data_IF_831244051809
#
_entry.id   IF_831244051809
#
_cell.length_a   1.000
_cell.length_b   1.000
_cell.length_c   1.000
_cell.angle_alpha   90.00
_cell.angle_beta   90.00
_cell.angle_gamma   90.00
#
_symmetry.space_group_name_H-M   'P 1'
#
loop_
_entity.id
_entity.type
_entity.pdbx_description
1 polymer ?
#
# COMPACT_ATOMS: atom_id res chain seq x y z
N UNK A 1 -1.76 35.33 18.23
CA UNK A 1 -2.32 34.62 19.32
C UNK A 1 -0.81 34.38 19.68
N UNK A 2 -0.46 34.53 21.10
CA UNK A 2 0.96 33.98 21.52
C UNK A 2 0.34 32.40 22.33
N UNK A 3 1.80 31.79 22.08
CA UNK A 3 1.79 30.35 22.45
C UNK A 3 0.81 30.52 24.09
N UNK A 4 1.34 30.93 24.92
CA UNK A 4 0.84 31.04 26.64
C UNK A 4 -0.61 31.22 26.71
N UNK A 5 -1.46 32.17 25.30
CA UNK A 5 -2.64 32.09 25.35
C UNK A 5 -3.61 30.87 25.04
N UNK A 6 -2.46 30.52 23.77
CA UNK A 6 -3.69 29.55 23.00
C UNK A 6 -3.47 28.19 24.04
N UNK A 7 -2.36 27.64 25.22
CA UNK A 7 -2.43 26.87 25.95
C UNK A 7 -3.22 27.15 26.99
N UNK A 8 -3.32 28.42 27.53
CA UNK A 8 -4.18 28.94 28.61
C UNK A 8 -5.68 28.46 28.25
N UNK A 9 -6.14 28.52 27.27
CA UNK A 9 -7.57 28.84 26.59
C UNK A 9 -7.86 27.14 26.55
N UNK A 10 -6.71 26.01 25.80
CA UNK A 10 -6.82 24.63 25.97
C UNK A 10 -7.01 23.85 27.64
N UNK A 11 -6.12 24.61 28.00
CA UNK A 11 -6.22 24.18 29.79
C UNK A 11 -7.11 24.16 30.31
N UNK A 12 -8.63 24.97 29.54
CA UNK A 12 -9.82 24.83 30.35
C UNK A 12 -10.60 23.77 30.22
N UNK A 13 -10.65 22.97 28.99
CA UNK A 13 -10.96 21.57 29.02
C UNK A 13 -10.14 20.69 29.40
N UNK A 14 -10.70 19.27 29.61
CA UNK A 14 -10.24 17.75 30.04
C UNK A 14 -9.94 17.20 28.70
N UNK A 15 -9.58 16.31 28.67
CA UNK A 15 -9.22 15.25 27.88
C UNK A 15 -10.83 14.54 27.69
N UNK A 16 -11.54 14.19 26.51
CA UNK A 16 -11.15 14.32 24.90
C UNK A 16 -11.65 15.56 24.49
N UNK A 17 -11.98 16.69 24.86
CA UNK A 17 -12.18 17.98 24.61
C UNK A 17 -11.36 18.68 24.32
N UNK A 18 -10.31 18.95 25.03
CA UNK A 18 -9.20 19.71 25.13
C UNK A 18 -8.79 19.24 23.50
N UNK A 19 -8.98 17.64 22.95
CA UNK A 19 -8.00 17.38 21.93
C UNK A 19 -9.27 17.84 20.79
N UNK A 20 -10.34 17.89 20.71
CA UNK A 20 -11.18 18.59 20.07
C UNK A 20 -11.13 20.09 19.03
N UNK A 21 -10.99 20.27 20.67
CA UNK A 21 -10.24 21.90 20.34
C UNK A 21 -8.60 22.04 20.20
N UNK A 22 -8.30 21.83 20.49
CA UNK A 22 -6.83 21.63 19.84
C UNK A 22 -7.24 21.46 18.04
N UNK A 23 -7.20 20.67 17.35
CA UNK A 23 -7.07 20.22 16.40
C UNK A 23 -7.52 21.76 15.35
N UNK A 24 -9.08 22.42 16.09
CA UNK A 24 -9.31 23.45 15.78
C UNK A 24 -8.30 24.53 15.70
N UNK A 25 -7.92 24.75 16.65
CA UNK A 25 -6.78 25.87 16.53
C UNK A 25 -5.64 25.52 15.87
N UNK A 26 -5.12 24.17 15.68
CA UNK A 26 -4.27 23.47 14.98
C UNK A 26 -4.66 24.06 13.63
N UNK A 27 -5.71 24.16 12.85
CA UNK A 27 -6.22 24.04 12.01
C UNK A 27 -6.29 25.77 11.41
N UNK A 28 -6.31 26.79 12.44
CA UNK A 28 -6.35 28.49 12.35
C UNK A 28 -4.49 28.78 12.00
N UNK A 29 -4.02 27.66 12.91
CA UNK A 29 -2.72 28.27 12.92
C UNK A 29 -1.93 27.75 11.25
N UNK A 30 -1.95 26.84 10.90
CA UNK A 30 -1.63 25.96 9.41
C UNK A 30 -2.17 26.59 8.11
N UNK A 31 -3.84 26.17 8.35
CA UNK A 31 -4.58 26.74 7.33
C UNK A 31 -4.79 28.17 6.59
N UNK A 32 -4.15 28.60 5.54
CA UNK A 32 -4.31 30.19 5.16
C UNK A 32 -3.77 30.45 3.82
N UNK A 33 -4.17 31.35 3.55
CA UNK A 33 -3.31 31.95 1.82
C UNK A 33 -2.02 31.86 2.04
N UNK A 34 -1.11 31.63 3.26
CA UNK A 34 0.31 31.72 2.84
C UNK A 34 0.68 30.50 3.49
N UNK A 35 1.97 30.03 2.67
CA UNK A 35 2.28 28.71 3.46
C UNK A 35 2.41 29.24 5.41
N UNK A 36 3.00 28.31 6.11
CA UNK A 36 3.09 28.21 7.55
C UNK A 36 4.43 28.85 7.86
N UNK A 37 4.57 29.58 8.46
CA UNK A 37 5.73 30.06 9.14
C UNK A 37 6.54 29.00 10.09
N UNK A 38 7.95 29.04 9.90
CA UNK A 38 8.53 27.82 10.82
C UNK A 38 7.94 28.11 12.54
N UNK A 39 7.47 29.17 12.95
CA UNK A 39 7.02 29.73 14.46
C UNK A 39 5.56 29.04 14.29
N UNK A 40 5.10 28.68 13.50
CA UNK A 40 3.41 28.34 14.08
C UNK A 40 3.50 27.13 13.18
N UNK A 41 4.90 26.19 12.50
CA UNK A 41 4.67 24.92 12.84
C UNK A 41 5.59 24.34 14.00
N UNK A 42 6.32 25.09 14.44
CA UNK A 42 6.93 25.01 15.96
C UNK A 42 5.42 24.81 17.18
N UNK A 43 4.68 25.92 16.80
CA UNK A 43 3.43 26.26 17.98
C UNK A 43 2.67 25.09 18.02
N UNK A 44 2.66 24.69 16.35
CA UNK A 44 1.32 23.33 16.29
C UNK A 44 1.78 21.58 16.86
N UNK A 45 3.21 21.88 16.52
CA UNK A 45 3.40 20.78 17.06
C UNK A 45 3.58 20.54 18.67
N UNK A 46 4.04 21.66 19.29
CA UNK A 46 3.53 21.95 20.69
C UNK A 46 2.24 21.59 21.61
N UNK A 47 1.68 22.14 20.55
CA UNK A 47 -0.24 21.83 20.79
C UNK A 47 -0.60 20.81 20.36
N UNK A 48 0.23 19.58 19.36
CA UNK A 48 -0.24 18.22 19.09
C UNK A 48 0.18 17.83 20.26
N UNK A 49 1.63 17.92 20.97
CA UNK A 49 2.12 16.85 22.12
C UNK A 49 1.63 17.01 22.97
N UNK A 50 1.32 18.43 23.60
CA UNK A 50 0.67 18.36 24.50
C UNK A 50 -0.82 17.90 24.96
N UNK A 51 -1.75 18.72 23.84
CA UNK A 51 -3.18 18.77 23.58
C UNK A 51 -3.66 17.15 23.12
N UNK A 52 -3.00 17.02 22.33
CA UNK A 52 -3.41 15.55 21.10
C UNK A 52 -3.00 14.14 21.73
N UNK A 53 -1.51 14.00 21.58
CA UNK A 53 -1.31 13.04 21.90
C UNK A 53 -1.13 12.52 23.28
N UNK A 54 -1.00 14.00 24.15
CA UNK A 54 -0.80 14.21 25.72
C UNK A 54 0.44 13.29 25.97
N UNK A 55 1.93 13.71 25.43
CA UNK A 55 3.58 13.16 25.30
C UNK A 55 3.60 14.02 26.18
N UNK A 56 3.30 15.45 26.84
CA UNK A 56 3.71 16.03 27.89
C UNK A 56 2.94 16.60 28.29
N UNK A 57 3.36 17.01 29.72
CA UNK A 57 2.11 17.44 31.09
C UNK A 57 2.59 19.00 31.39
N UNK A 58 1.36 19.83 31.82
CA UNK A 58 1.94 20.99 32.22
C UNK A 58 3.72 21.19 32.93
N UNK A 59 3.98 20.37 33.67
CA UNK A 59 5.25 20.40 34.41
C UNK A 59 6.58 19.26 33.28
N UNK A 60 6.16 19.18 31.91
CA UNK A 60 6.85 18.97 31.22
C UNK A 60 7.36 17.09 31.88
N UNK A 61 6.32 16.72 32.20
CA UNK A 61 6.60 15.34 32.49
C UNK A 61 5.71 14.46 31.46
N UNK A 62 6.67 13.51 31.18
CA UNK A 62 6.03 12.60 30.07
C UNK A 62 5.10 11.70 30.37
N UNK A 63 4.15 11.92 29.50
CA UNK A 63 2.50 11.06 29.88
C UNK A 63 2.43 10.54 28.69
N UNK A 64 1.25 9.79 28.93
CA UNK A 64 1.00 8.94 27.80
C UNK A 64 -0.90 9.13 27.44
N UNK A 65 -1.21 8.63 26.76
CA UNK A 65 -2.64 7.76 26.67
C UNK A 65 -3.01 6.83 27.11
N UNK A 66 -3.75 6.39 27.77
CA UNK A 66 -3.81 5.46 27.92
C UNK A 66 -5.12 4.89 26.92
N UNK A 67 -4.87 3.66 27.40
CA UNK A 67 -6.35 3.02 26.36
C UNK A 67 -7.86 3.19 25.88
N UNK A 68 -8.54 3.54 26.51
CA UNK A 68 -9.95 4.13 26.11
C UNK A 68 -9.56 5.63 25.86
N UNK A 69 -8.20 6.37 26.22
CA UNK A 69 -8.18 7.49 25.86
C UNK A 69 -7.33 7.48 24.36
N UNK A 70 -6.83 6.51 23.90
CA UNK A 70 -6.36 6.36 22.55
C UNK A 70 -7.89 6.08 21.95
N UNK A 71 -8.70 5.26 22.05
CA UNK A 71 -9.65 5.03 21.41
C UNK A 71 -10.56 6.11 21.09
N UNK A 72 -10.70 7.30 22.04
CA UNK A 72 -11.48 8.59 22.17
C UNK A 72 -10.78 9.26 21.11
N UNK A 73 -9.49 9.57 21.46
CA UNK A 73 -9.04 10.04 20.39
C UNK A 73 -8.98 9.80 19.01
N UNK A 74 -9.12 8.59 18.58
CA UNK A 74 -9.51 7.70 17.24
C UNK A 74 -9.98 8.52 16.91
N UNK A 75 -11.60 8.06 17.63
CA UNK A 75 -13.02 8.71 17.22
C UNK A 75 -12.83 10.26 17.06
N UNK A 76 -12.46 10.90 17.49
CA UNK A 76 -11.62 12.54 17.37
C UNK A 76 -11.59 12.99 16.08
N UNK A 77 -10.46 12.15 16.21
CA UNK A 77 -9.57 12.31 14.47
C UNK A 77 -10.72 12.04 13.07
N UNK A 78 -11.26 10.74 13.66
CA UNK A 78 -12.15 9.93 12.80
C UNK A 78 -13.10 11.13 12.22
N UNK A 79 -13.80 11.46 13.30
CA UNK A 79 -14.80 12.74 12.99
C UNK A 79 -14.56 13.97 12.72
N UNK A 80 -13.45 14.44 12.83
CA UNK A 80 -12.60 15.66 12.54
C UNK A 80 -12.48 15.44 11.06
N UNK A 81 -11.79 15.01 10.79
CA UNK A 81 -11.20 14.57 9.23
C UNK A 81 -12.54 13.96 8.11
N UNK A 82 -13.74 13.19 8.69
CA UNK A 82 -14.90 13.23 7.98
C UNK A 82 -15.46 14.41 8.11
N UNK A 83 -15.18 15.58 9.11
CA UNK A 83 -15.80 16.63 9.25
C UNK A 83 -15.40 17.97 7.83
N UNK A 84 -14.57 17.72 7.76
CA UNK A 84 -13.82 18.59 6.74
C UNK A 84 -14.01 18.45 5.14
N UNK A 85 -14.25 19.66 5.17
CA UNK A 85 -14.77 19.48 3.25
C UNK A 85 -13.44 19.66 2.43
N UNK A 86 -12.23 20.78 2.40
CA UNK A 86 -11.08 21.06 2.47
C UNK A 86 -10.17 19.70 1.86
N UNK A 87 -9.93 19.04 1.14
CA UNK A 87 -8.92 17.81 1.46
C UNK A 87 -7.24 18.91 1.59
N UNK A 88 -7.07 19.64 1.25
CA UNK A 88 -5.71 20.15 1.33
C UNK A 88 -5.67 20.29 3.27
N UNK A 89 -6.86 20.87 3.69
CA UNK A 89 -6.88 21.19 5.02
C UNK A 89 -6.56 19.68 5.77
N UNK A 90 -7.65 18.99 5.45
CA UNK A 90 -7.50 17.51 5.33
C UNK A 90 -6.37 17.06 5.84
N UNK A 91 -5.42 16.86 4.51
CA UNK A 91 -3.84 16.20 4.33
C UNK A 91 -2.97 17.48 5.50
N UNK A 92 -3.44 18.60 5.23
CA UNK A 92 -2.69 19.29 6.40
C UNK A 92 -2.33 18.89 7.87
N UNK A 93 -3.99 18.70 8.32
CA UNK A 93 -3.96 18.38 9.81
C UNK A 93 -2.62 16.96 9.58
N UNK A 94 -3.58 16.12 8.63
CA UNK A 94 -3.12 14.69 9.38
C UNK A 94 -1.72 14.36 9.18
N UNK A 95 -0.77 14.96 8.18
CA UNK A 95 0.03 15.25 7.76
C UNK A 95 1.06 16.06 8.57
N UNK A 96 0.41 16.74 9.49
CA UNK A 96 1.38 17.37 10.75
C UNK A 96 0.85 16.50 12.27
N UNK A 97 -0.19 15.72 12.72
CA UNK A 97 -0.43 15.07 13.60
C UNK A 97 0.63 13.69 13.48
N UNK A 98 1.06 13.15 11.66
CA UNK A 98 1.35 11.97 11.86
C UNK A 98 2.70 12.45 10.82
N UNK A 99 3.27 13.09 9.99
CA UNK A 99 4.01 13.21 9.42
C UNK A 99 5.55 13.47 10.16
N UNK A 100 5.52 13.83 11.24
CA UNK A 100 7.02 13.61 11.91
C UNK A 100 7.16 12.77 13.37
N UNK A 101 7.57 11.37 12.31
CA UNK A 101 7.67 10.38 13.24
C UNK A 101 8.72 9.78 13.91
N UNK A 102 9.05 10.50 14.93
CA UNK A 102 10.19 9.81 15.94
C UNK A 102 9.52 8.94 17.43
N UNK A 103 8.11 9.37 17.05
CA UNK A 103 6.96 8.48 17.80
C UNK A 103 6.72 7.31 17.73
N UNK A 104 7.00 5.94 17.80
CA UNK A 104 6.26 4.90 18.00
C UNK A 104 4.95 4.77 18.33
N UNK A 105 4.78 5.32 19.36
CA UNK A 105 2.94 5.60 20.21
C UNK A 105 2.16 6.02 18.55
N UNK A 106 2.69 7.22 18.30
CA UNK A 106 1.97 8.04 17.17
C UNK A 106 1.23 7.26 16.26
N UNK A 107 2.34 6.38 15.83
CA UNK A 107 2.31 5.25 15.14
C UNK A 107 1.22 4.07 15.05
N UNK A 108 1.25 3.94 16.42
CA UNK A 108 0.50 2.73 17.20
C UNK A 108 -1.08 3.28 16.52
N UNK A 109 -1.53 4.57 17.06
CA UNK A 109 -2.63 5.41 17.00
C UNK A 109 -3.06 5.59 15.52
N UNK A 110 -2.78 5.86 14.72
CA UNK A 110 -2.18 5.71 12.75
C UNK A 110 -2.62 4.19 12.71
N UNK A 111 -1.98 2.99 12.87
CA UNK A 111 -2.35 2.02 12.92
C UNK A 111 -3.71 1.54 13.24
N UNK A 112 -4.58 1.95 14.32
CA UNK A 112 -5.45 1.50 14.98
C UNK A 112 -7.02 2.04 13.94
N UNK A 113 -6.00 3.76 14.10
CA UNK A 113 -7.38 4.45 12.88
C UNK A 113 -7.40 3.84 11.65
N UNK A 114 -6.24 3.76 10.90
CA UNK A 114 -6.17 3.04 9.94
C UNK A 114 -7.04 1.84 9.59
N UNK A 115 -6.74 0.56 10.96
CA UNK A 115 -7.33 -0.16 10.62
C UNK A 115 -8.96 -0.63 10.95
N UNK A 116 -9.13 0.69 11.85
CA UNK A 116 -10.88 0.89 12.27
C UNK A 116 -11.43 1.74 10.87
N UNK A 117 -10.83 2.66 10.19
CA UNK A 117 -11.28 3.02 9.08
C UNK A 117 -11.68 1.91 7.50
N UNK A 118 -10.55 1.35 7.61
CA UNK A 118 -10.53 0.32 6.42
C UNK A 118 -11.97 -0.73 7.09
N UNK A 119 -12.28 -1.25 8.67
CA UNK A 119 -13.58 -1.45 8.74
C UNK A 119 -14.95 -0.74 8.37
N UNK A 120 -14.61 0.27 9.22
CA UNK A 120 -15.97 1.65 8.57
C UNK A 120 -16.21 2.03 7.33
N UNK A 121 -15.51 1.88 6.63
CA UNK A 121 -15.59 1.87 5.17
C UNK A 121 -14.87 4.03 5.07
N UNK A 122 -14.37 4.06 6.27
CA UNK A 122 -14.41 5.91 5.61
C UNK A 122 -13.40 6.73 5.32
N UNK A 123 -13.91 6.75 4.34
CA UNK A 123 -13.46 7.13 2.96
C UNK A 123 -12.17 8.46 2.89
N UNK A 124 -12.99 9.30 3.47
CA UNK A 124 -12.11 10.66 3.91
C UNK A 124 -10.74 10.24 5.07
N UNK A 125 -10.79 9.50 5.97
CA UNK A 125 -9.98 9.51 6.89
C UNK A 125 -8.79 7.92 5.74
N UNK A 126 -9.22 7.24 4.92
CA UNK A 126 -8.36 6.23 3.95
C UNK A 126 -7.53 7.19 2.89
N UNK A 127 -8.35 8.08 2.20
CA UNK A 127 -7.83 8.79 1.23
C UNK A 127 -6.30 9.90 2.35
N UNK A 128 -6.93 10.20 3.32
CA UNK A 128 -5.44 11.19 4.02
C UNK A 128 -4.35 9.94 4.43
N UNK A 129 -4.84 8.43 4.81
CA UNK A 129 -3.82 7.47 5.46
C UNK A 129 -2.75 6.93 4.03
N UNK A 130 -3.54 7.09 2.69
CA UNK A 130 -2.99 6.80 1.32
C UNK A 130 -2.47 7.92 1.26
N UNK A 131 -2.62 9.23 0.96
CA UNK A 131 -1.57 10.87 1.25
C UNK A 131 -0.67 10.51 2.07
N UNK A 132 -0.61 10.25 3.53
CA UNK A 132 0.53 10.05 4.46
C UNK A 132 0.74 9.15 3.62
N UNK A 133 1.14 7.42 3.51
CA UNK A 133 1.99 6.75 2.95
C UNK A 133 2.42 6.93 2.05
N UNK A 134 2.15 7.94 0.99
CA UNK A 134 2.88 8.48 -0.08
C UNK A 134 3.85 9.66 0.24
N UNK A 135 3.67 10.33 1.22
CA UNK A 135 4.28 11.33 1.78
C UNK A 135 5.60 10.73 1.85
N UNK A 136 5.46 10.09 3.01
CA UNK A 136 6.35 9.07 4.18
C UNK A 136 7.48 8.03 3.29
N UNK A 137 6.67 8.23 2.13
CA UNK A 137 7.14 6.89 1.05
C UNK A 137 6.63 5.56 1.33
N UNK A 138 6.07 4.40 0.11
CA UNK A 138 5.84 3.21 0.90
C UNK A 138 6.92 2.11 1.20
N UNK A 139 7.73 2.66 0.91
CA UNK A 139 9.13 1.40 1.28
C UNK A 139 9.69 1.97 2.80
N UNK A 140 9.16 2.71 3.50
CA UNK A 140 9.91 2.86 4.62
C UNK A 140 9.38 2.59 5.60
N UNK A 141 9.92 1.94 6.73
CA UNK A 141 10.05 0.89 7.97
C UNK A 141 7.94 1.84 8.64
N UNK A 142 7.98 2.43 8.28
CA UNK A 142 6.82 3.27 9.12
C UNK A 142 5.55 2.52 8.58
N UNK A 143 5.60 3.13 7.14
CA UNK A 143 4.55 2.68 6.15
C UNK A 143 4.74 0.83 6.19
N UNK A 144 5.40 0.15 5.78
CA UNK A 144 5.42 -1.44 6.21
C UNK A 144 5.12 -1.79 7.25
N UNK A 145 5.21 -1.08 8.57
CA UNK A 145 4.76 -1.54 9.69
C UNK A 145 3.20 -1.23 9.92
N UNK A 146 2.68 -0.32 9.84
CA UNK A 146 1.18 0.38 9.18
C UNK A 146 0.94 -0.70 8.16
N UNK A 147 1.02 -0.74 7.31
CA UNK A 147 0.33 -1.86 6.09
C UNK A 147 0.33 -3.67 6.75
N UNK A 148 2.12 -3.89 7.42
CA UNK A 148 1.38 -5.08 8.07
C UNK A 148 0.58 -5.35 9.00
N UNK A 149 -0.10 -3.98 9.96
CA UNK A 149 -1.19 -4.10 10.86
C UNK A 149 -2.02 -4.27 10.58
N UNK A 150 -2.52 -3.48 9.14
CA UNK A 150 -3.91 -3.87 8.68
C UNK A 150 -3.71 -4.70 7.80
N UNK A 151 -2.68 -5.61 7.15
CA UNK A 151 -3.08 -6.85 6.96
C UNK A 151 -3.33 -7.89 8.23
N UNK A 152 -2.80 -7.66 9.33
CA UNK A 152 -2.65 -8.96 10.45
C UNK A 152 -4.17 -8.77 10.80
N UNK A 153 -4.64 -7.50 10.94
CA UNK A 153 -5.95 -7.57 11.33
C UNK A 153 -7.75 -7.73 10.42
N UNK A 154 -6.89 -7.45 9.18
CA UNK A 154 -8.35 -7.92 7.52
C UNK A 154 -7.93 -8.95 6.76
N UNK A 155 -6.71 -9.22 7.26
CA UNK A 155 -6.37 -10.36 5.94
C UNK A 155 -5.65 -11.62 6.35
N UNK A 156 -5.97 -11.92 7.37
CA UNK A 156 -5.14 -12.87 8.08
C UNK A 156 -6.33 -14.05 8.88
N UNK A 157 -7.36 -13.29 8.77
CA UNK A 157 -8.94 -14.23 9.47
C UNK A 157 -9.69 -13.87 8.01
N UNK A 158 -10.07 -14.52 7.92
CA UNK A 158 -11.61 -14.84 6.89
C UNK A 158 -12.40 -14.35 7.79
N UNK A 159 -12.69 -12.74 7.33
CA UNK A 159 -13.72 -11.85 8.44
C UNK A 159 -14.56 -11.57 7.74
N UNK A 160 -15.80 -11.34 7.94
CA UNK A 160 -17.62 -11.62 7.23
C UNK A 160 -17.25 -10.05 6.51
N UNK A 161 -16.25 -9.58 6.64
CA UNK A 161 -15.96 -7.94 5.74
C UNK A 161 -15.54 -7.84 4.15
N UNK A 162 -15.18 -9.21 3.47
CA UNK A 162 -15.04 -9.27 2.36
C UNK A 162 -15.38 -7.94 1.08
N UNK A 163 -17.00 -8.08 1.73
CA UNK A 163 -17.37 -7.15 0.71
C UNK A 163 -17.12 -5.38 1.10
N UNK A 164 -17.27 -4.94 2.15
CA UNK A 164 -16.62 -3.89 2.65
C UNK A 164 -14.67 -4.14 1.61
N UNK A 165 -13.99 -4.70 2.08
CA UNK A 165 -12.90 -4.77 1.34
C UNK A 165 -12.48 -4.42 -0.36
N UNK A 166 -13.76 -5.14 -0.51
CA UNK A 166 -13.60 -5.26 -2.45
C UNK A 166 -14.32 -3.59 -2.64
N UNK A 167 -15.13 -3.05 -2.25
CA UNK A 167 -15.16 -1.56 -2.39
C UNK A 167 -14.79 -0.62 -1.94
N UNK A 168 -13.50 -0.98 -0.98
CA UNK A 168 -12.44 0.08 -1.10
C UNK A 168 -11.55 0.39 -2.52
N UNK A 169 -11.21 -0.49 -3.70
CA UNK A 169 -10.70 -0.20 -4.70
C UNK A 169 -11.64 0.97 -5.43
N UNK A 170 -12.75 0.91 -5.47
CA UNK A 170 -13.07 2.28 -6.07
C UNK A 170 -13.70 3.58 -4.72
N UNK A 171 -14.24 3.21 -3.52
CA UNK A 171 -13.89 4.51 -2.74
C UNK A 171 -12.96 5.52 -2.55
N UNK A 172 -11.72 4.28 -2.14
CA UNK A 172 -10.10 5.24 -1.41
C UNK A 172 -9.25 4.45 -2.62
N UNK A 173 -9.02 4.67 -4.19
CA UNK A 173 -8.56 4.19 -4.98
C UNK A 173 -7.27 4.76 -4.71
N UNK A 174 -6.92 5.74 -3.92
CA UNK A 174 -5.12 6.18 -4.19
C UNK A 174 -4.35 5.64 -2.62
N UNK A 175 -5.37 5.66 -1.86
CA UNK A 175 -5.11 4.24 -0.57
C UNK A 175 -5.24 3.42 -0.82
N UNK A 176 -5.48 2.64 -1.95
CA UNK A 176 -5.25 0.92 -2.30
C UNK A 176 -4.10 0.81 -2.78
N UNK A 177 -4.20 2.03 -4.14
CA UNK A 177 -2.88 1.74 -4.76
C UNK A 177 -1.40 2.25 -3.71
N UNK A 178 -1.18 2.76 -2.68
CA UNK A 178 -0.27 3.00 -1.92
C UNK A 178 -0.11 2.04 -1.43
N UNK A 179 -1.48 1.32 -0.57
CA UNK A 179 -1.51 0.41 0.02
C UNK A 179 -0.45 -0.99 -0.71
N UNK A 180 -0.85 -0.96 -1.65
CA UNK A 180 -0.84 -2.44 -2.51
C UNK A 180 0.73 -2.22 -2.83
N UNK A 181 1.04 -0.85 -2.79
CA UNK A 181 2.64 -0.60 -2.80
C UNK A 181 3.78 -1.04 -2.00
N UNK A 182 2.93 -0.27 -0.60
CA UNK A 182 3.90 -1.26 0.21
C UNK A 182 3.82 -2.53 0.79
N UNK A 183 2.42 -2.95 0.45
CA UNK A 183 1.92 -4.61 0.60
C UNK A 183 3.32 -5.25 -0.66
N UNK A 184 3.68 -4.88 -1.45
CA UNK A 184 4.67 -5.96 -2.29
C UNK A 184 5.74 -5.69 -2.02
N UNK A 185 6.34 -4.24 -1.47
CA UNK A 185 7.73 -4.27 -0.95
C UNK A 185 8.04 -4.79 0.50
N UNK A 186 6.64 -5.09 1.30
CA UNK A 186 6.82 -5.76 2.63
C UNK A 186 6.69 -7.68 2.14
N UNK A 187 6.55 -8.19 0.86
CA UNK A 187 6.82 -9.57 1.01
C UNK A 187 7.88 -9.63 -0.72
N UNK A 188 8.63 -8.22 -0.79
CA UNK A 188 9.65 -8.40 -1.81
C UNK A 188 11.22 -8.43 -0.74
N UNK A 189 11.02 -8.03 0.25
CA UNK A 189 12.30 -7.64 0.56
C UNK A 189 13.23 -9.00 0.73
N UNK A 190 14.42 -9.06 0.65
CA UNK A 190 15.17 -10.71 -0.11
C UNK A 190 16.94 -10.25 0.91
N UNK A 191 16.43 -9.61 2.29
CA UNK A 191 17.44 -9.31 3.57
C UNK A 191 17.25 -10.66 4.21
N UNK A 192 16.49 -11.36 4.28
CA UNK A 192 16.40 -12.55 5.01
C UNK A 192 15.98 -13.90 4.64
N UNK A 193 16.75 -15.06 4.53
CA UNK A 193 16.77 -16.13 3.55
C UNK A 193 15.23 -16.95 3.56
N UNK A 194 14.44 -16.01 3.52
CA UNK A 194 12.90 -17.35 4.11
C UNK A 194 12.38 -16.01 2.61
N UNK A 195 11.76 -16.62 1.74
CA UNK A 195 11.00 -16.43 0.55
C UNK A 195 9.62 -16.46 1.35
N UNK A 196 8.67 -15.10 0.99
CA UNK A 196 7.82 -14.63 1.83
C UNK A 196 6.80 -13.90 0.74
N UNK A 197 5.52 -15.19 0.69
CA UNK A 197 5.02 -14.84 -0.11
C UNK A 197 3.63 -14.71 0.59
N UNK A 198 2.28 -13.74 -0.01
CA UNK A 198 1.45 -12.81 0.47
C UNK A 198 0.69 -13.95 0.87
N UNK A 199 -0.11 -13.56 2.36
CA UNK A 199 -0.70 -14.73 2.77
C UNK A 199 -2.31 -14.98 1.10
N UNK A 200 -2.91 -15.98 0.95
CA UNK A 200 -3.83 -16.44 0.26
C UNK A 200 -4.78 -15.07 0.24
N UNK A 201 -5.71 -14.87 1.42
CA UNK A 201 -6.54 -13.88 1.27
C UNK A 201 -6.24 -12.44 0.94
N UNK A 202 -5.18 -11.79 1.09
CA UNK A 202 -4.16 -10.94 0.59
C UNK A 202 -4.61 -10.86 -0.92
N UNK A 203 -4.00 -11.62 -0.90
CA UNK A 203 -3.41 -12.08 -3.02
C UNK A 203 -4.99 -12.04 -3.29
N UNK A 204 -6.19 -12.60 -3.03
CA UNK A 204 -7.24 -12.91 -3.41
C UNK A 204 -8.07 -11.25 -3.44
N UNK A 205 -8.15 -10.73 -2.66
CA UNK A 205 -8.49 -9.39 -2.26
C UNK A 205 -7.91 -7.98 -3.78
N UNK A 206 -6.75 -8.50 -3.62
CA UNK A 206 -5.52 -7.63 -4.30
C UNK A 206 -5.60 -8.07 -5.63
N UNK A 207 -5.87 -9.31 -5.61
CA UNK A 207 -6.55 -10.23 -7.61
C UNK A 207 -7.58 -9.52 -7.53
N UNK A 208 -8.72 -9.28 -7.06
CA UNK A 208 -10.05 -8.59 -7.53
C UNK A 208 -10.16 -7.20 -7.51
N UNK A 209 -9.24 -6.96 -6.85
CA UNK A 209 -9.08 -5.29 -7.07
C UNK A 209 -8.71 -4.44 -8.53
N UNK A 210 -7.09 -5.21 -8.70
CA UNK A 210 -6.46 -4.92 -9.81
C UNK A 210 -7.31 -5.58 -10.92
N UNK A 211 -7.70 -6.71 -11.22
CA UNK A 211 -8.79 -7.43 -12.15
C UNK A 211 -9.41 -6.45 -12.33
N UNK A 212 -10.49 -5.96 -11.18
CA UNK A 212 -11.84 -5.03 -11.54
C UNK A 212 -11.52 -3.67 -11.86
N UNK A 213 -10.38 -3.18 -11.68
CA UNK A 213 -9.89 -1.67 -11.86
C UNK A 213 -8.60 -1.56 -12.49
N UNK A 214 -8.38 -1.29 -13.87
CA UNK A 214 -7.34 -1.38 -14.58
C UNK A 214 -6.59 -0.23 -14.04
N UNK A 215 -7.10 1.30 -13.92
CA UNK A 215 -6.61 2.44 -13.65
C UNK A 215 -5.91 2.47 -11.86
N UNK A 216 -6.50 1.54 -11.46
CA UNK A 216 -6.11 1.53 -9.86
C UNK A 216 -4.89 1.59 -9.22
N UNK A 217 -4.07 0.99 -10.03
CA UNK A 217 -2.49 0.85 -9.72
C UNK A 217 -1.86 2.52 -10.13
N UNK A 218 -2.97 3.24 -10.80
CA UNK A 218 -1.90 4.54 -11.16
C UNK A 218 -2.56 5.66 -10.49
N UNK A 219 -4.11 5.14 -9.58
CA UNK A 219 -4.56 6.36 -9.27
C UNK A 219 -4.20 7.98 -8.34
N UNK A 220 -2.91 7.26 -7.53
CA UNK A 220 -1.82 8.15 -7.08
C UNK A 220 -1.26 9.26 -7.56
N UNK A 221 -0.87 8.52 -8.90
CA UNK A 221 -0.23 9.36 -10.05
C UNK A 221 -1.75 10.01 -10.57
N UNK A 222 -2.24 9.42 -10.93
CA UNK A 222 -3.51 10.17 -11.90
C UNK A 222 -3.89 11.64 -11.12
N UNK A 223 -4.23 11.00 -9.56
CA UNK A 223 -4.45 12.27 -9.00
C UNK A 223 -3.96 12.73 -7.85
N UNK A 224 -3.19 13.75 -8.26
CA UNK A 224 -2.34 14.36 -6.79
C UNK A 224 -2.70 14.86 -5.57
N UNK A 225 -2.00 14.46 -4.54
CA UNK A 225 -2.44 14.84 -3.26
C UNK A 225 -2.85 16.00 -3.13
N UNK A 226 -3.98 16.47 -2.49
CA UNK A 226 -4.20 18.01 -2.31
C UNK A 226 -3.14 18.46 -1.12
N UNK A 227 -1.70 19.12 -0.97
CA UNK A 227 -1.17 18.95 -0.04
C UNK A 227 -0.98 20.45 0.34
N UNK A 228 -0.09 20.52 1.49
CA UNK A 228 0.19 22.19 2.24
C UNK A 228 1.21 23.11 1.38
N UNK A 229 0.19 24.34 1.27
CA UNK A 229 1.23 25.06 0.85
C UNK A 229 2.47 25.42 1.41
N UNK A 230 3.56 25.19 -0.15
CA UNK A 230 4.88 25.01 0.02
C UNK A 230 5.82 23.69 0.67
N UNK A 231 4.40 22.43 0.71
CA UNK A 231 5.67 21.08 0.54
C UNK A 231 5.80 20.95 -0.70
N UNK A 232 6.82 20.24 -0.56
CA UNK A 232 7.20 19.27 -1.95
C UNK A 232 6.75 17.90 -2.04
N UNK A 233 5.91 17.57 -3.12
CA UNK A 233 5.10 15.92 -3.22
C UNK A 233 6.13 15.34 -3.03
N UNK A 234 6.16 14.11 -2.74
CA UNK A 234 6.68 13.06 -2.36
C UNK A 234 6.28 12.46 -4.15
N UNK A 235 6.85 12.13 -5.19
CA UNK A 235 6.88 10.62 -5.91
C UNK A 235 6.00 10.18 -6.12
N UNK A 236 4.70 9.93 -6.81
CA UNK A 236 3.57 8.58 -6.88
C UNK A 236 4.73 7.45 -6.69
N UNK A 237 5.21 6.41 -6.82
CA UNK A 237 5.35 5.18 -6.86
C UNK A 237 3.89 4.28 -7.28
N UNK A 238 4.16 3.24 -7.89
CA UNK A 238 2.78 2.23 -8.65
C UNK A 238 3.40 1.10 -8.00
N UNK A 239 2.23 0.41 -7.51
CA UNK A 239 2.42 -1.07 -7.06
C UNK A 239 2.96 -1.87 -8.36
N UNK A 240 2.65 -1.47 -9.70
CA UNK A 240 2.92 -2.19 -11.25
C UNK A 240 4.12 -3.14 -11.04
N UNK A 241 5.40 -2.16 -10.62
CA UNK A 241 6.55 -3.25 -10.14
C UNK A 241 6.74 -4.35 -9.40
N UNK A 242 6.17 -4.46 -8.00
CA UNK A 242 5.68 -5.33 -7.24
C UNK A 242 5.23 -6.05 -7.61
N UNK A 243 4.28 -6.00 -8.58
CA UNK A 243 3.05 -7.16 -8.52
C UNK A 243 3.32 -7.34 -10.10
N UNK A 244 4.39 -6.85 -10.69
CA UNK A 244 4.99 -8.16 -12.21
C UNK A 244 6.22 -8.73 -11.45
N UNK A 245 6.79 -8.60 -10.25
CA UNK A 245 7.53 -9.56 -9.63
C UNK A 245 6.90 -10.51 -8.57
N UNK A 246 5.77 -10.43 -7.88
CA UNK A 246 4.88 -11.36 -7.48
C UNK A 246 4.29 -12.55 -8.35
N UNK A 247 3.71 -12.07 -9.51
CA UNK A 247 3.27 -12.59 -10.90
C UNK A 247 4.62 -13.54 -11.75
N UNK A 248 5.71 -12.38 -11.80
CA UNK A 248 7.04 -13.69 -12.79
C UNK A 248 7.48 -14.64 -11.90
N UNK A 249 7.33 -14.71 -10.03
CA UNK A 249 8.62 -15.24 -9.38
C UNK A 249 7.42 -16.45 -8.94
N UNK A 250 6.19 -16.49 -9.11
CA UNK A 250 5.03 -17.18 -8.56
C UNK A 250 5.25 -18.65 -9.19
N UNK A 251 5.65 -18.89 -10.62
CA UNK A 251 6.10 -20.38 -10.95
C UNK A 251 7.46 -21.29 -10.21
N UNK A 252 7.80 -19.76 -9.94
CA UNK A 252 9.16 -20.78 -9.52
C UNK A 252 8.92 -20.98 -8.03
N UNK A 253 8.17 -20.92 -6.89
CA UNK A 253 7.95 -20.38 -5.43
C UNK A 253 6.51 -21.55 -5.08
N UNK A 254 5.18 -21.48 -6.02
CA UNK A 254 4.22 -22.24 -5.71
C UNK A 254 4.30 -22.94 -6.62
N UNK A 255 4.20 -24.64 -5.64
CA UNK A 255 3.99 -26.20 -6.03
C UNK A 255 2.36 -26.11 -6.23
N UNK A 256 2.02 -26.54 -7.83
CA UNK A 256 0.79 -26.57 -8.46
C UNK A 256 -0.37 -27.86 -7.27
N UNK A 257 0.80 -28.73 -6.40
CA UNK A 257 -0.48 -29.42 -5.56
C UNK A 257 -0.54 -29.12 -4.38
N UNK A 258 -0.15 -28.24 -3.64
CA UNK A 258 -0.36 -27.66 -2.39
C UNK A 258 -1.82 -26.72 -2.56
N UNK A 259 -2.70 -27.95 -2.36
CA UNK A 259 -4.52 -27.45 -1.86
C UNK A 259 -3.80 -27.83 -0.03
N UNK A 260 -3.63 -26.57 0.69
CA UNK A 260 -3.41 -26.24 1.74
C UNK A 260 -4.68 -26.71 2.43
N UNK A 261 -5.07 -27.39 3.36
CA UNK A 261 -5.76 -28.14 4.01
C UNK A 261 -6.27 -26.74 4.74
N UNK A 262 -7.93 -26.39 4.35
CA UNK A 262 -8.22 -25.64 5.32
C UNK A 262 -8.23 -26.02 6.94
N UNK A 263 -7.49 -24.79 7.72
CA UNK A 263 -7.32 -25.35 9.14
C UNK A 263 -8.81 -25.22 9.39
N UNK A 264 -9.23 -26.37 10.51
CA UNK A 264 -10.50 -26.67 10.94
C UNK A 264 -10.94 -25.69 11.43
N UNK A 265 -11.30 -24.27 11.61
CA UNK A 265 -11.99 -23.44 12.44
C UNK A 265 -13.48 -24.03 12.88
N UNK A 266 -12.47 -24.67 14.32
CA UNK A 266 -13.92 -24.91 15.00
C UNK A 266 -15.52 -23.52 15.15
N UNK A 267 -16.39 -23.77 14.23
CA UNK A 267 -17.46 -22.98 14.51
C UNK A 267 -17.76 -22.87 16.00
N UNK A 268 -17.94 -21.83 16.81
CA UNK A 268 -18.41 -21.77 18.13
C UNK A 268 -19.51 -21.75 17.97
N UNK A 269 -20.87 -22.86 18.07
CA UNK A 269 -22.57 -23.06 17.90
C UNK A 269 -22.61 -22.09 19.04
N UNK A 270 -23.48 -20.85 18.38
CA UNK A 270 -24.35 -20.27 19.48
C UNK A 270 -25.49 -21.21 18.79
N UNK A 271 -26.16 -21.58 19.74
CA UNK A 271 -27.38 -22.75 19.86
C UNK A 271 -28.53 -21.59 19.31
N UNK A 272 -29.33 -21.93 18.51
CA UNK A 272 -30.58 -21.07 17.62
C UNK A 272 -30.83 -20.37 16.80
N UNK A 273 -29.97 -20.92 15.52
CA UNK A 273 -31.26 -20.88 14.29
C UNK A 273 -31.16 -22.28 13.73
N UNK A 274 -32.49 -22.09 12.70
CA UNK A 274 -32.78 -23.00 12.44
C UNK A 274 -32.38 -23.38 10.71
N UNK A 275 -31.76 -24.46 10.49
CA UNK A 275 -31.58 -24.34 9.23
C UNK A 275 -32.53 -24.57 7.49
N UNK A 276 -31.68 -23.01 7.16
CA UNK A 276 -32.45 -23.17 5.78
C UNK A 276 -31.17 -23.57 4.59
N UNK A 277 -32.23 -24.61 4.11
CA UNK A 277 -31.91 -25.65 2.54
C UNK A 277 -31.50 -24.46 1.52
N UNK A 278 -29.95 -23.97 1.48
CA UNK A 278 -30.47 -23.54 0.37
C UNK A 278 -29.18 -24.07 -0.01
N UNK A 279 -28.61 -25.22 -0.94
CA UNK A 279 -27.74 -25.66 -1.79
C UNK A 279 -26.81 -24.36 -2.51
N UNK A 280 -26.23 -23.69 -1.38
CA UNK A 280 -25.07 -22.77 -2.17
C UNK A 280 -24.30 -23.73 -3.48
N UNK A 281 -24.10 -23.66 -4.59
CA UNK A 281 -23.24 -23.62 -5.37
C UNK A 281 -21.91 -23.92 -4.68
N UNK A 282 -21.43 -24.40 -4.69
CA UNK A 282 -19.82 -23.78 -3.99
C UNK A 282 -19.21 -23.16 -5.13
N UNK A 283 -18.97 -21.71 -4.95
CA UNK A 283 -17.94 -21.25 -5.55
C UNK A 283 -16.70 -21.58 -5.47
N UNK A 284 -16.20 -22.66 -6.76
CA UNK A 284 -14.51 -23.15 -6.23
C UNK A 284 -13.73 -22.07 -6.43
N UNK A 285 -13.04 -21.94 -4.69
CA UNK A 285 -12.41 -20.73 -4.33
C UNK A 285 -11.03 -20.94 -5.38
N UNK A 286 -10.31 -19.92 -6.01
CA UNK A 286 -9.10 -20.01 -7.15
C UNK A 286 -8.19 -20.85 -5.75
N UNK A 287 -7.25 -21.54 -6.57
CA UNK A 287 -5.87 -22.04 -6.22
C UNK A 287 -4.84 -20.84 -6.51
N UNK A 288 -3.79 -20.81 -5.51
CA UNK A 288 -2.97 -19.85 -5.25
C UNK A 288 -2.03 -19.53 -6.63
N UNK A 289 -2.19 -20.63 -7.66
CA UNK A 289 -1.59 -20.62 -8.79
C UNK A 289 -2.63 -19.36 -10.03
N UNK A 290 -4.10 -20.15 -9.76
CA UNK A 290 -5.08 -19.44 -10.23
C UNK A 290 -5.11 -17.87 -10.43
N UNK A 291 -4.59 -17.92 -8.86
CA UNK A 291 -4.70 -16.10 -8.52
C UNK A 291 -3.13 -15.25 -8.94
N UNK A 292 -2.64 -15.66 -9.30
CA UNK A 292 -1.61 -15.43 -10.13
C UNK A 292 -1.73 -14.97 -11.01
N UNK A 293 -2.33 -15.64 -12.05
CA UNK A 293 -2.56 -15.91 -13.53
C UNK A 293 -3.28 -14.78 -13.15
N UNK A 294 -4.51 -14.71 -13.10
CA UNK A 294 -5.26 -13.16 -13.17
C UNK A 294 -5.26 -12.35 -12.64
N UNK A 295 -3.89 -12.16 -11.71
CA UNK A 295 -3.13 -11.10 -11.28
C UNK A 295 -2.59 -10.70 -12.06
N UNK A 296 -1.87 -11.23 -13.04
CA UNK A 296 -0.53 -10.88 -14.17
C UNK A 296 -1.81 -10.61 -15.33
N UNK A 297 -2.58 -10.98 -15.28
CA UNK A 297 -3.23 -10.81 -16.71
C UNK A 297 -3.98 -8.85 -15.66
N UNK A 298 -4.33 -8.62 -15.08
CA UNK A 298 -4.85 -7.52 -14.23
C UNK A 298 -3.85 -6.67 -14.26
N UNK A 299 -2.36 -6.71 -13.93
CA UNK A 299 -1.20 -6.08 -13.93
C UNK A 299 -1.46 -5.61 -15.67
N UNK A 300 -1.42 -6.43 -16.90
CA UNK A 300 -1.12 -6.27 -18.08
C UNK A 300 -2.09 -5.33 -18.18
N UNK A 301 -3.59 -5.44 -18.02
CA UNK A 301 -4.97 -4.78 -18.44
C UNK A 301 -4.40 -2.95 -18.12
N UNK A 302 -3.92 -3.30 -16.76
CA UNK A 302 -3.21 -1.90 -15.92
C UNK A 302 -2.17 -1.10 -16.47
N UNK A 303 -1.54 -2.18 -17.18
CA UNK A 303 -0.03 -1.08 -18.01
C UNK A 303 -0.82 -0.91 -19.53
N UNK A 304 -1.70 -1.63 -19.77
CA UNK A 304 -2.49 -1.26 -21.22
C UNK A 304 -3.13 -0.04 -21.02
N UNK A 305 -3.99 0.40 -19.56
CA UNK A 305 -4.88 1.06 -19.42
C UNK A 305 -3.93 2.36 -19.06
N UNK A 306 -2.47 2.64 -18.55
CA UNK A 306 -1.87 3.25 -18.17
C UNK A 306 -1.03 3.96 -19.86
N UNK A 307 -1.37 3.72 -21.01
CA UNK A 307 -1.13 4.66 -22.04
C UNK A 307 -1.24 6.25 -21.43
N UNK A 308 -0.51 6.64 -21.68
CA UNK A 308 -0.16 8.50 -21.84
C UNK A 308 -0.20 8.83 -22.92
N UNK A 309 -1.02 9.58 -23.26
CA UNK A 309 -1.28 10.56 -24.16
C UNK A 309 -0.64 11.52 -24.17
N UNK A 310 0.29 11.91 -22.83
CA UNK A 310 0.91 13.28 -22.90
C UNK A 310 2.04 13.13 -21.36
N UNK A 311 3.09 13.75 -21.75
CA UNK A 311 4.09 13.53 -20.44
C UNK A 311 4.81 12.17 -19.96
N UNK A 312 6.30 12.16 -19.20
CA UNK A 312 6.80 11.12 -19.05
C UNK A 312 6.24 9.99 -18.76
N UNK A 313 6.81 8.86 -19.35
CA UNK A 313 6.42 7.74 -18.48
C UNK A 313 6.86 7.84 -16.91
N UNK A 314 5.55 6.91 -16.11
CA UNK A 314 6.13 7.05 -14.58
C UNK A 314 5.66 6.25 -13.83
N UNK A 315 5.08 4.91 -14.81
CA UNK A 315 4.39 3.78 -13.73
C UNK A 315 5.30 2.87 -13.76
N UNK A 316 6.47 2.42 -14.03
CA UNK A 316 7.11 1.63 -13.79
C UNK A 316 9.34 1.77 -14.04
N UNK A 317 9.49 1.66 -12.90
CA UNK A 317 10.96 2.10 -13.08
C UNK A 317 11.61 0.77 -13.56
N UNK A 318 12.38 0.49 -14.67
CA UNK A 318 13.80 0.22 -15.34
C UNK A 318 14.22 -0.77 -14.54
N UNK A 319 14.95 0.00 -13.63
CA UNK A 319 15.62 -0.88 -12.14
C UNK A 319 14.80 -1.82 -11.68
N UNK A 320 13.42 -1.79 -11.12
CA UNK A 320 12.87 -2.32 -10.70
C UNK A 320 13.05 -3.69 -11.46
N UNK A 321 12.32 -3.46 -12.51
CA UNK A 321 12.04 -4.49 -13.75
C UNK A 321 13.53 -5.54 -13.69
N UNK A 322 14.76 -4.75 -13.86
CA UNK A 322 16.16 -5.33 -13.91
C UNK A 322 16.17 -6.41 -12.57
N UNK A 323 15.96 -5.72 -11.45
CA UNK A 323 16.15 -7.10 -10.10
C UNK A 323 15.41 -7.86 -10.09
N UNK A 324 14.54 -8.09 -10.93
CA UNK A 324 14.44 -9.32 -11.15
C UNK A 324 15.32 -10.70 -11.89
N UNK A 325 16.24 -10.23 -12.31
CA UNK A 325 17.37 -11.11 -13.27
C UNK A 325 18.21 -11.68 -12.26
N UNK A 326 18.86 -11.34 -11.50
CA UNK A 326 19.46 -11.94 -10.40
C UNK A 326 18.82 -13.24 -9.73
N UNK A 327 17.56 -13.02 -9.43
CA UNK A 327 16.43 -13.96 -8.70
C UNK A 327 16.07 -15.02 -9.76
N UNK A 328 16.09 -14.42 -11.15
CA UNK A 328 15.58 -15.53 -12.18
C UNK A 328 16.98 -16.49 -12.67
N UNK A 329 18.51 -16.09 -12.31
CA UNK A 329 19.42 -16.46 -12.46
C UNK A 329 19.78 -17.43 -11.51
N UNK A 330 19.78 -16.77 -10.36
CA UNK A 330 19.66 -17.69 -8.98
C UNK A 330 19.09 -18.91 -9.20
N UNK A 331 17.24 -19.28 -9.41
CA UNK A 331 17.22 -20.01 -9.92
C UNK A 331 17.84 -21.55 -10.64
N UNK A 332 17.78 -20.42 -11.90
CA UNK A 332 18.30 -21.34 -13.52
C UNK A 332 19.62 -21.97 -12.78
N UNK A 333 20.60 -21.24 -12.25
CA UNK A 333 21.92 -21.86 -11.40
C UNK A 333 21.27 -23.86 -10.96
N UNK A 334 20.48 -23.20 -9.81
CA UNK A 334 20.25 -24.42 -9.38
C UNK A 334 19.52 -25.46 -9.81
N UNK A 335 18.78 -25.30 -10.77
CA UNK A 335 18.34 -26.03 -12.11
C UNK A 335 19.42 -26.76 -12.83
N UNK A 336 20.18 -26.02 -13.11
CA UNK A 336 21.63 -26.33 -13.49
C UNK A 336 22.12 -27.35 -12.87
N UNK A 337 22.43 -26.90 -11.67
CA UNK A 337 23.10 -28.17 -10.51
C UNK A 337 22.88 -29.39 -10.21
N UNK A 338 20.79 -29.17 -11.06
CA UNK A 338 20.46 -30.75 -10.84
C UNK A 338 20.29 -31.41 -12.09
N UNK A 339 21.19 -30.86 -13.10
CA UNK A 339 21.66 -31.54 -14.04
C UNK A 339 20.66 -31.38 -14.98
N UNK A 340 18.92 -30.67 -14.98
CA UNK A 340 18.11 -30.31 -15.78
C UNK A 340 18.36 -29.05 -16.78
N UNK A 341 18.18 -29.48 -17.96
CA UNK A 341 18.35 -28.53 -19.02
C UNK A 341 17.08 -26.95 -18.68
N UNK A 342 18.16 -25.86 -19.06
CA UNK A 342 17.04 -25.38 -18.59
C UNK A 342 15.64 -24.57 -19.59
N UNK A 343 15.87 -25.17 -20.57
CA UNK A 343 14.68 -25.36 -21.64
C UNK A 343 13.63 -25.98 -21.33
N UNK A 344 13.74 -26.95 -20.54
CA UNK A 344 13.19 -28.14 -20.27
C UNK A 344 12.12 -28.20 -19.05
N UNK A 345 12.36 -27.11 -18.12
CA UNK A 345 12.29 -26.72 -17.24
C UNK A 345 10.38 -25.66 -16.96
N UNK A 346 9.90 -26.23 -17.14
CA UNK A 346 8.45 -25.43 -17.27
C UNK A 346 8.16 -24.02 -16.44
N UNK A 347 8.77 -24.12 -15.10
CA UNK A 347 8.27 -23.23 -13.99
C UNK A 347 9.49 -21.63 -14.43
N UNK A 348 10.56 -22.41 -14.94
CA UNK A 348 11.51 -21.28 -15.30
C UNK A 348 11.14 -20.43 -16.88
N UNK A 349 10.49 -21.49 -17.94
CA UNK A 349 9.90 -20.80 -18.93
C UNK A 349 9.01 -20.11 -18.74
N UNK A 350 7.85 -20.64 -18.02
CA UNK A 350 6.98 -19.56 -17.07
C UNK A 350 7.33 -18.39 -16.47
N UNK A 351 8.20 -18.28 -15.83
CA UNK A 351 8.54 -16.96 -15.27
C UNK A 351 8.90 -16.19 -16.28
N UNK A 352 9.95 -16.42 -16.99
CA UNK A 352 10.27 -15.92 -18.72
C UNK A 352 9.29 -15.28 -19.18
N UNK A 353 8.42 -15.77 -19.12
CA UNK A 353 7.17 -15.70 -20.46
C UNK A 353 6.72 -14.54 -19.76
N UNK A 354 6.18 -14.51 -18.13
CA UNK A 354 5.16 -13.88 -17.54
C UNK A 354 6.37 -12.09 -17.57
N UNK A 355 7.70 -12.23 -17.17
CA UNK A 355 8.29 -11.18 -17.11
C UNK A 355 8.73 -10.39 -18.80
N UNK A 356 8.64 -11.21 -20.32
CA UNK A 356 8.56 -11.02 -21.02
C UNK A 356 6.95 -10.25 -21.70
N UNK A 357 5.79 -10.96 -21.11
CA UNK A 357 4.65 -9.98 -21.29
C UNK A 357 4.79 -9.14 -20.47
N UNK A 358 4.97 -9.17 -19.61
CA UNK A 358 4.85 -7.64 -18.76
C UNK A 358 5.88 -6.52 -19.14
N UNK A 359 7.15 -6.67 -20.02
CA UNK A 359 7.93 -5.94 -20.37
C UNK A 359 7.41 -5.28 -21.18
N UNK A 360 7.20 -6.11 -22.04
CA UNK A 360 6.72 -5.94 -23.64
C UNK A 360 5.31 -5.39 -23.88
N UNK A 361 4.35 -5.44 -22.47
CA UNK A 361 3.02 -4.53 -22.49
C UNK A 361 3.46 -3.10 -22.04
N UNK A 362 4.38 -3.09 -21.15
CA UNK A 362 4.81 -1.77 -20.96
C UNK A 362 5.89 -0.99 -21.29
N UNK A 363 6.69 -1.55 -22.20
CA UNK A 363 7.20 -0.88 -23.51
C UNK A 363 6.02 -0.30 -24.13
N UNK A 364 5.51 -1.10 -24.72
CA UNK A 364 4.66 -0.88 -25.93
C UNK A 364 3.48 0.40 -25.78
N UNK A 365 3.02 0.59 -24.08
CA UNK A 365 2.61 1.57 -23.60
C UNK A 365 2.89 2.51 -22.73
N UNK A 366 4.44 3.04 -23.34
CA UNK A 366 5.50 4.45 -22.50
C UNK A 366 5.38 4.34 -21.54
N UNK A 367 5.28 2.91 -20.61
CA UNK A 367 5.20 2.58 -19.08
C UNK A 367 5.97 2.90 -18.29
N UNK A 368 7.48 2.47 -18.93
CA UNK A 368 8.27 2.17 -18.43
C UNK A 368 9.64 3.57 -18.42
N UNK A 369 9.86 3.84 -17.39
CA UNK A 369 10.98 5.08 -17.22
C UNK A 369 12.31 4.24 -16.21
N UNK A 370 13.21 5.34 -16.96
CA UNK A 370 14.49 5.25 -16.13
C UNK A 370 15.58 4.57 -17.71
N UNK A 371 16.67 3.82 -17.35
CA UNK A 371 17.45 3.64 -18.16
C UNK A 371 16.93 2.02 -18.58
N UNK A 372 16.26 2.09 -19.51
CA UNK A 372 15.52 0.44 -20.45
C UNK A 372 16.91 -0.22 -21.21
N UNK A 373 17.87 0.74 -21.96
CA UNK A 373 19.31 0.39 -22.14
C UNK A 373 19.72 -0.86 -21.27
N UNK A 374 19.81 -0.71 -19.92
CA UNK A 374 20.17 -1.71 -18.66
C UNK A 374 19.24 -2.36 -18.32
N UNK A 375 17.76 -2.21 -18.62
CA UNK A 375 16.95 -3.62 -18.69
C UNK A 375 17.40 -4.02 -19.76
N UNK A 376 17.33 -3.96 -20.82
CA UNK A 376 17.69 -4.56 -21.88
C UNK A 376 18.76 -5.34 -21.99
N UNK A 377 19.40 -5.22 -21.62
CA UNK A 377 21.36 -5.57 -20.91
C UNK A 377 21.03 -6.96 -20.33
N UNK A 378 20.19 -6.53 -19.00
CA UNK A 378 20.18 -7.68 -17.58
C UNK A 378 19.05 -8.42 -18.48
N UNK A 379 18.14 -8.79 -19.32
CA UNK A 379 17.42 -9.14 -19.86
C UNK A 379 18.37 -10.04 -20.60
N UNK A 380 18.97 -9.76 -21.36
CA UNK A 380 19.99 -10.85 -22.08
C UNK A 380 20.99 -11.60 -21.99
N UNK A 381 20.93 -11.33 -19.52
CA UNK A 381 21.77 -12.32 -19.39
C UNK A 381 20.84 -13.12 -18.99
N UNK A 382 19.77 -13.76 -18.56
CA UNK A 382 18.71 -14.50 -18.45
C UNK A 382 18.48 -15.78 -19.58
N UNK A 383 18.31 -16.96 -18.95
CA UNK A 383 18.08 -18.25 -19.94
C UNK A 383 17.58 -17.52 -21.08
N UNK A 384 17.61 -18.61 -22.25
CA UNK A 384 16.67 -18.64 -23.21
C UNK A 384 15.41 -19.02 -23.64
N UNK A 385 14.71 -17.73 -23.81
CA UNK A 385 13.51 -17.61 -23.79
C UNK A 385 13.06 -17.05 -25.34
N UNK A 386 11.94 -17.48 -25.69
CA UNK A 386 11.50 -16.95 -27.48
C UNK A 386 10.97 -15.55 -27.12
N UNK A 387 9.79 -15.03 -26.20
CA UNK A 387 9.37 -14.21 -26.10
C UNK A 387 10.34 -12.90 -26.03
N UNK A 388 11.22 -13.23 -24.29
CA UNK A 388 12.77 -12.23 -24.23
C UNK A 388 13.74 -11.98 -25.78
N UNK A 389 13.72 -12.97 -26.55
CA UNK A 389 14.49 -12.93 -27.79
C UNK A 389 13.85 -11.61 -28.49
N UNK A 390 12.53 -12.14 -28.78
CA UNK A 390 11.71 -11.09 -29.83
C UNK A 390 11.56 -9.92 -29.34
N UNK A 391 11.62 -9.49 -27.78
CA UNK A 391 11.36 -7.73 -27.33
C UNK A 391 13.03 -7.70 -27.73
N UNK A 392 14.16 -8.33 -26.83
CA UNK A 392 15.09 -7.39 -26.90
C UNK A 392 15.65 -7.01 -28.28
N UNK A 393 15.28 -7.64 -29.25
CA UNK A 393 15.61 -7.42 -30.75
C UNK A 393 14.31 -6.57 -31.24
N UNK A 394 13.31 -6.59 -30.70
CA UNK A 394 12.22 -5.23 -31.38
C UNK A 394 13.03 -3.94 -30.54
N UNK A 395 13.48 -4.12 -28.98
CA UNK A 395 13.67 -2.91 -28.60
C UNK A 395 14.53 -2.20 -29.01
N UNK A 396 15.84 -2.71 -28.97
CA UNK A 396 17.55 -2.75 -29.25
C UNK A 396 17.43 -1.81 -30.84
N UNK A 397 16.23 -2.12 -31.54
CA UNK A 397 16.77 -1.38 -32.95
C UNK A 397 15.88 -0.10 -32.92
N UNK A 398 15.32 0.34 -31.81
CA UNK A 398 14.12 1.67 -31.76
C UNK A 398 14.80 2.47 -30.50
N UNK A 399 16.01 2.07 -30.16
CA UNK A 399 17.00 2.87 -29.33
C UNK A 399 18.29 3.26 -29.63
#
# INVERSE_FOLDING_TARGET
MSLSELKHTLRKHEFPACAKEALIKIEQLLVGRAAPTSKQLDIAMELISEFVFCETDRRGNRRGLNPLQELQLIDIICDYISACTNDTTKNTIFLSLFGGMESQRKLKVLSILASMAVSASSTPVLLAVGVWLQQMGCSSQQSLQLVENIIRDHFFLNTSNQSALKTLATTAPQFVSNFITAATELYMHEAQKTKKMPPKNLLEVITSWVYSNPTLCMSAQLNPAALPSGSIPMAAVTPLAGLIHWCALAPLYIDEDTEMDEIPIKRIKIEDEKPSIVKTIPSKSLTESELYIKLHLGVLHSLRAGRRTHGPPTAVNAQHLAALTPLVQAYGHQVLKKGVKLQSDTKLQDCLDRIGQAIQVALANGCVYGNISNLLAALDTLPENRLLRIIIKSHQQSI
#
